data_IF_100322135814
#
_entry.id   IF_100322135814
#
_cell.length_a   1.000
_cell.length_b   1.000
_cell.length_c   1.000
_cell.angle_alpha   90.00
_cell.angle_beta   90.00
_cell.angle_gamma   90.00
#
_symmetry.space_group_name_H-M   'P 1'
#
loop_
_entity.id
_entity.type
_entity.pdbx_description
1 polymer ?
#
# COMPACT_ATOMS: atom_id res chain seq x y z
N UNK A 1 -10.15 -13.23 7.75
CA UNK A 1 -11.25 -12.38 8.69
C UNK A 1 -12.82 -12.32 7.75
N UNK A 2 -13.66 -12.85 7.53
CA UNK A 2 -15.00 -12.55 7.26
C UNK A 2 -16.01 -11.69 8.00
N UNK A 3 -16.31 -11.02 7.62
CA UNK A 3 -17.88 -10.12 8.17
C UNK A 3 -17.59 -8.77 7.89
N UNK A 4 -18.43 -7.68 8.13
CA UNK A 4 -19.14 -6.49 8.02
C UNK A 4 -18.24 -5.53 8.51
N UNK A 5 -16.68 -5.70 8.91
CA UNK A 5 -15.82 -4.82 9.54
C UNK A 5 -15.23 -3.73 8.71
N UNK A 6 -16.28 -3.90 7.15
CA UNK A 6 -16.00 -2.63 6.35
C UNK A 6 -17.28 -2.19 5.47
N UNK A 7 -18.09 -2.63 6.31
CA UNK A 7 -19.19 -2.88 5.44
C UNK A 7 -20.14 -1.21 4.88
N UNK A 8 -20.10 -1.02 3.33
CA UNK A 8 -20.02 0.36 2.99
C UNK A 8 -19.26 1.35 3.24
N UNK A 9 -17.94 0.70 3.12
CA UNK A 9 -16.79 1.55 2.99
C UNK A 9 -16.32 1.72 1.31
N UNK A 10 -15.71 2.80 1.14
CA UNK A 10 -15.34 3.15 -0.49
C UNK A 10 -13.59 2.68 -0.19
N UNK A 11 -12.87 2.25 -0.79
CA UNK A 11 -11.24 1.71 -0.33
C UNK A 11 -11.13 2.03 -1.18
N UNK A 12 -9.80 2.71 -2.21
CA UNK A 12 -8.98 3.02 -3.43
C UNK A 12 -7.95 2.03 -2.52
N UNK A 13 -7.04 1.24 -3.17
CA UNK A 13 -6.04 0.81 -3.03
C UNK A 13 -5.06 0.63 -4.10
N UNK A 14 -3.96 0.90 -4.01
CA UNK A 14 -3.04 1.89 -5.23
C UNK A 14 -2.26 0.81 -5.53
N UNK A 15 -1.53 0.00 -7.06
CA UNK A 15 -0.82 -1.19 -7.13
C UNK A 15 -2.04 -2.12 -6.77
N UNK A 16 -0.58 -3.14 -7.16
CA UNK A 16 -0.50 -4.74 -7.59
C UNK A 16 0.17 -5.71 -5.76
N UNK A 17 0.39 -6.69 -6.56
CA UNK A 17 0.81 -7.82 -5.34
C UNK A 17 -0.16 -7.52 -4.14
N UNK A 18 0.73 -7.24 -3.03
CA UNK A 18 0.09 -7.38 -1.66
C UNK A 18 -1.30 -6.50 -1.92
N UNK A 19 -1.22 -4.93 -2.43
CA UNK A 19 -2.13 -4.10 -3.07
C UNK A 19 -3.27 -4.98 -3.12
N UNK A 20 -3.35 -6.31 -3.62
CA UNK A 20 -4.16 -7.30 -4.63
C UNK A 20 -4.73 -7.96 -3.17
N UNK A 21 -4.17 -8.24 -2.53
CA UNK A 21 -4.63 -9.36 -1.33
C UNK A 21 -5.22 -8.14 -0.04
N UNK A 22 -4.91 -6.94 -0.05
CA UNK A 22 -5.44 -6.35 0.56
C UNK A 22 -7.01 -5.75 -0.24
N UNK A 23 -7.03 -5.22 -0.90
CA UNK A 23 -8.25 -5.05 -2.07
C UNK A 23 -9.26 -6.46 -1.69
N UNK A 24 -8.45 -7.52 -1.73
CA UNK A 24 -9.52 -8.96 -1.77
C UNK A 24 -10.13 -8.42 -0.06
N UNK A 25 -9.09 -8.57 0.51
CA UNK A 25 -9.45 -8.59 2.09
C UNK A 25 -10.63 -7.52 2.70
N UNK A 26 -10.52 -6.39 2.18
CA UNK A 26 -11.48 -5.20 1.96
C UNK A 26 -12.76 -5.76 1.34
N UNK A 27 -12.69 -6.62 0.42
CA UNK A 27 -14.17 -7.00 -0.36
C UNK A 27 -14.73 -8.24 0.90
N UNK A 28 -14.03 -8.99 1.39
CA UNK A 28 -14.45 -9.83 1.88
C UNK A 28 -15.10 -9.45 3.13
N UNK A 29 -14.23 -7.77 3.59
CA UNK A 29 -14.65 -7.13 5.10
C UNK A 29 -15.96 -6.19 4.51
N UNK A 30 -16.66 -6.49 3.16
CA UNK A 30 -18.04 -5.77 2.82
C UNK A 30 -17.46 -4.28 2.41
N UNK A 31 -16.41 -3.90 1.98
CA UNK A 31 -16.01 -2.96 1.15
C UNK A 31 -16.17 -2.51 -0.40
N UNK A 32 -16.38 -1.58 -0.77
CA UNK A 32 -16.86 -1.34 -2.38
C UNK A 32 -15.20 -0.93 -2.58
N UNK A 33 -14.23 -1.77 -3.27
CA UNK A 33 -12.72 -1.61 -3.61
C UNK A 33 -12.47 -0.76 -5.07
N UNK A 34 -11.67 -0.10 -5.26
CA UNK A 34 -10.92 0.33 -6.66
C UNK A 34 -9.73 0.19 -6.36
N UNK A 35 -9.02 -0.63 -7.43
CA UNK A 35 -7.52 -0.97 -7.55
C UNK A 35 -6.97 -0.71 -8.26
N UNK A 36 -5.71 0.16 -8.25
CA UNK A 36 -5.04 0.27 -9.67
C UNK A 36 -4.43 -0.44 -10.32
N UNK A 37 -3.77 -0.94 -11.77
CA UNK A 37 -2.85 -0.77 -12.54
C UNK A 37 -1.89 -0.09 -13.58
N UNK A 38 -0.55 -1.15 -14.03
CA UNK A 38 -0.19 0.46 -14.39
C UNK A 38 -0.54 -0.61 -16.13
N UNK A 39 -0.21 -1.99 -16.37
CA UNK A 39 0.82 -2.75 -17.67
C UNK A 39 -0.62 -3.72 -17.28
N UNK A 40 -1.23 -4.63 -16.79
CA UNK A 40 -1.36 -5.66 -16.48
C UNK A 40 -3.30 -5.37 -16.43
N UNK A 41 -3.78 -5.37 -17.27
CA UNK A 41 -5.00 -4.89 -17.56
C UNK A 41 -6.06 -6.40 -17.19
N UNK A 42 -5.85 -7.92 -17.92
CA UNK A 42 -6.42 -8.92 -17.65
C UNK A 42 -6.55 -9.07 -16.05
N UNK A 43 -5.31 -8.66 -15.56
CA UNK A 43 -5.03 -9.34 -13.96
C UNK A 43 -5.66 -8.63 -13.13
N UNK A 44 -6.04 -7.25 -13.56
CA UNK A 44 -6.80 -6.72 -12.55
C UNK A 44 -8.39 -6.77 -12.55
N UNK A 45 -8.44 -6.99 -13.99
CA UNK A 45 -9.81 -7.50 -14.33
C UNK A 45 -10.25 -8.59 -13.03
N UNK A 46 -9.18 -9.89 -13.25
CA UNK A 46 -9.31 -11.11 -12.66
C UNK A 46 -9.45 -10.43 -10.95
N UNK A 47 -8.75 -10.00 -10.41
CA UNK A 47 -8.83 -9.11 -9.15
C UNK A 47 -10.10 -8.80 -9.32
N UNK A 48 -10.92 -8.10 -9.43
CA UNK A 48 -11.93 -7.52 -9.65
C UNK A 48 -13.22 -8.23 -9.89
N UNK A 49 -13.21 -9.39 -10.78
CA UNK A 49 -13.84 -10.64 -10.61
C UNK A 49 -14.40 -11.30 -9.61
N UNK A 50 -12.88 -11.55 -8.92
CA UNK A 50 -12.72 -12.16 -7.42
C UNK A 50 -13.57 -11.30 -6.05
N UNK A 51 -13.11 -9.99 -6.06
CA UNK A 51 -14.05 -9.10 -5.41
C UNK A 51 -15.56 -9.11 -5.21
N UNK A 52 -16.21 -9.04 -6.29
CA UNK A 52 -17.71 -9.23 -6.92
C UNK A 52 -17.71 -10.19 -6.00
N UNK A 53 -17.17 -11.22 -6.06
CA UNK A 53 -18.17 -12.80 -5.52
C UNK A 53 -18.24 -12.42 -4.05
N UNK A 54 -17.80 -11.90 -3.95
CA UNK A 54 -18.19 -10.76 -2.18
C UNK A 54 -19.48 -10.47 -1.87
N UNK A 55 -19.88 -9.96 -3.33
CA UNK A 55 -21.30 -8.99 -3.24
C UNK A 55 -21.29 -7.63 -3.01
N UNK A 56 -19.73 -7.05 -3.32
CA UNK A 56 -19.37 -6.13 -3.26
C UNK A 56 -19.30 -5.51 -4.48
N UNK A 57 -19.42 -3.80 -4.90
CA UNK A 57 -18.46 -3.19 -6.01
C UNK A 57 -17.41 -3.07 -5.91
N UNK A 58 -16.51 -3.74 -7.28
CA UNK A 58 -15.28 -3.58 -7.44
C UNK A 58 -15.24 -2.74 -9.11
N UNK A 59 -13.80 -2.25 -8.62
CA UNK A 59 -13.42 -1.49 -10.06
C UNK A 59 -11.76 -1.30 -10.34
N UNK A 60 -11.76 -1.49 -11.18
CA UNK A 60 -9.97 -1.20 -11.77
C UNK A 60 -9.68 -0.06 -12.36
N UNK A 61 -8.74 0.60 -12.60
CA UNK A 61 -8.38 1.94 -13.11
C UNK A 61 -6.77 1.52 -13.47
N UNK A 62 -6.44 1.97 -14.72
CA UNK A 62 -5.40 2.51 -15.24
C UNK A 62 -4.54 3.34 -14.41
N UNK A 63 -3.42 3.83 -13.86
CA UNK A 63 -2.92 4.76 -13.31
C UNK A 63 -1.47 4.56 -12.92
N UNK A 64 -0.92 5.10 -14.13
CA UNK A 64 0.63 5.05 -12.98
C UNK A 64 1.13 6.13 -11.79
N UNK A 65 1.30 5.58 -10.53
CA UNK A 65 1.44 6.63 -9.38
C UNK A 65 2.24 7.55 -9.55
N UNK A 66 3.70 7.58 -10.62
CA UNK A 66 4.33 8.60 -10.83
C UNK A 66 3.90 9.78 -11.33
N UNK A 67 2.34 9.63 -12.43
CA UNK A 67 1.87 10.56 -13.00
C UNK A 67 0.89 11.35 -12.71
N UNK A 68 1.12 12.70 -12.60
CA UNK A 68 0.19 13.53 -11.99
C UNK A 68 -1.43 13.90 -12.86
N UNK A 69 -1.01 13.55 -14.21
CA UNK A 69 -2.31 13.74 -15.14
C UNK A 69 -3.38 12.47 -14.82
N UNK A 70 -2.36 11.25 -14.86
CA UNK A 70 -2.64 10.00 -14.21
C UNK A 70 -3.75 9.51 -12.90
N UNK A 71 -2.93 10.59 -11.88
CA UNK A 71 -3.95 10.50 -10.67
C UNK A 71 -4.85 11.55 -10.34
N UNK A 72 -4.87 12.57 -11.35
CA UNK A 72 -6.01 13.32 -11.76
C UNK A 72 -7.00 12.63 -12.34
N UNK A 73 -6.87 12.12 -13.35
CA UNK A 73 -7.98 10.99 -13.94
C UNK A 73 -8.41 10.23 -13.02
N UNK A 74 -7.59 9.47 -12.20
CA UNK A 74 -8.65 8.32 -11.36
C UNK A 74 -9.31 9.16 -10.35
N UNK A 75 -9.06 10.64 -9.82
CA UNK A 75 -9.33 11.15 -8.94
C UNK A 75 -11.33 11.23 -9.61
N UNK A 76 -11.26 11.92 -10.98
CA UNK A 76 -12.52 11.98 -11.16
C UNK A 76 -13.05 10.77 -11.73
N UNK A 77 -12.26 10.03 -11.65
CA UNK A 77 -12.89 8.50 -11.66
C UNK A 77 -13.76 7.75 -10.70
N UNK A 78 -13.06 7.69 -9.45
CA UNK A 78 -13.09 8.15 -8.00
C UNK A 78 -14.54 8.44 -7.80
N UNK A 79 -14.52 9.85 -8.58
CA UNK A 79 -15.73 10.92 -7.72
C UNK A 79 -17.07 10.46 -8.75
N UNK A 80 -16.69 9.68 -10.06
CA UNK A 80 -18.06 9.09 -10.92
C UNK A 80 -18.47 7.99 -10.46
N UNK A 81 -17.14 6.91 -9.74
CA UNK A 81 -18.07 5.51 -9.48
C UNK A 81 -18.41 5.34 -8.33
N UNK A 82 -17.69 6.16 -6.98
CA UNK A 82 -18.00 6.43 -5.48
C UNK A 82 -18.63 7.39 -5.41
N UNK A 83 -19.00 8.92 -5.79
CA UNK A 83 -18.82 9.79 -5.20
C UNK A 83 -17.70 10.57 -3.91
N UNK A 84 -17.86 9.53 -2.77
CA UNK A 84 -16.59 9.60 -1.97
C UNK A 84 -16.23 8.38 -1.45
N UNK A 85 -14.96 8.51 -0.59
CA UNK A 85 -13.78 7.37 -0.57
C UNK A 85 -13.74 7.65 1.04
N UNK A 86 -13.92 6.25 2.14
CA UNK A 86 -13.59 6.34 3.33
C UNK A 86 -11.91 5.70 3.57
N UNK A 87 -11.62 5.16 2.80
CA UNK A 87 -10.08 4.37 2.26
C UNK A 87 -9.25 4.47 1.69
N UNK A 88 -8.06 4.94 1.50
CA UNK A 88 -7.07 5.13 1.00
C UNK A 88 -5.34 4.23 0.93
N UNK A 89 -5.53 3.28 0.16
CA UNK A 89 -4.14 2.22 0.96
C UNK A 89 -3.06 3.03 -0.61
N UNK A 90 -1.90 3.26 0.00
CA UNK A 90 -0.75 4.34 -0.72
C UNK A 90 0.28 3.00 -0.76
N UNK A 91 -0.48 1.92 -1.66
CA UNK A 91 0.36 0.65 -1.86
C UNK A 91 1.56 0.36 -3.05
N UNK A 92 0.75 1.42 -4.41
CA UNK A 92 2.03 1.42 -5.44
C UNK A 92 3.48 1.64 -4.97
N UNK A 93 4.43 0.87 -5.48
CA UNK A 93 5.65 0.85 -5.30
C UNK A 93 6.62 0.11 -6.59
N UNK A 94 7.62 0.41 -6.16
CA UNK A 94 8.70 -0.44 -6.73
C UNK A 94 10.40 -0.75 -6.04
N UNK A 95 10.87 -1.95 -6.06
CA UNK A 95 11.90 -2.26 -4.97
C UNK A 95 12.99 -1.36 -5.92
N UNK A 96 13.44 -1.81 -6.74
CA UNK A 96 14.48 -1.34 -7.69
C UNK A 96 15.63 -2.40 -7.53
N UNK A 97 16.58 -2.02 -8.62
CA UNK A 97 17.61 -3.13 -8.24
C UNK A 97 18.48 -2.85 -7.47
N UNK A 98 18.82 -4.18 -6.96
CA UNK A 98 20.20 -4.78 -5.86
C UNK A 98 21.43 -4.08 -6.67
N UNK A 99 21.81 -2.69 -6.16
CA UNK A 99 23.15 -2.10 -6.61
C UNK A 99 23.84 -1.44 -5.01
N UNK A 100 24.99 -1.31 -5.70
CA UNK A 100 25.97 -0.59 -4.76
C UNK A 100 25.78 0.73 -4.75
N UNK A 101 25.59 1.71 -4.25
CA UNK A 101 25.31 3.31 -4.15
C UNK A 101 26.80 3.84 -5.35
N UNK A 102 27.39 3.91 -5.98
CA UNK A 102 28.58 4.01 -6.83
C UNK A 102 27.77 3.46 -7.95
N UNK A 103 26.90 2.23 -7.95
CA UNK A 103 26.06 1.69 -9.57
C UNK A 103 24.93 2.48 -9.79
N UNK A 104 24.14 2.53 -8.49
CA UNK A 104 22.94 3.51 -8.57
C UNK A 104 22.88 4.60 -9.50
N UNK A 105 22.11 4.60 -10.70
CA UNK A 105 21.84 5.77 -11.85
C UNK A 105 21.04 6.72 -11.33
N UNK A 106 21.06 7.85 -11.86
CA UNK A 106 20.34 9.11 -11.47
C UNK A 106 18.59 8.51 -11.82
N UNK A 107 18.64 8.11 -13.18
CA UNK A 107 17.53 7.20 -13.30
C UNK A 107 16.45 6.19 -12.77
N UNK A 108 17.47 5.64 -11.99
CA UNK A 108 16.85 4.25 -11.08
C UNK A 108 16.44 5.07 -10.19
N UNK A 109 17.72 5.78 -9.43
CA UNK A 109 17.05 6.63 -8.10
C UNK A 109 15.94 7.25 -8.16
N UNK A 110 15.87 8.54 -9.62
CA UNK A 110 14.83 9.36 -9.68
C UNK A 110 13.21 8.27 -9.84
N UNK A 111 13.21 7.14 -10.42
CA UNK A 111 12.61 6.08 -11.18
C UNK A 111 11.41 5.47 -9.43
N UNK A 112 12.52 5.43 -8.66
CA UNK A 112 12.27 4.95 -7.15
C UNK A 112 11.56 6.33 -6.82
N UNK A 113 11.93 7.01 -6.68
CA UNK A 113 11.52 8.45 -5.80
C UNK A 113 10.34 9.15 -6.48
N UNK A 114 9.93 8.81 -7.73
CA UNK A 114 8.80 9.29 -8.72
C UNK A 114 7.76 7.79 -8.29
N UNK A 115 8.18 6.80 -8.12
CA UNK A 115 6.86 6.11 -8.11
C UNK A 115 6.45 5.78 -6.44
N UNK A 116 7.70 5.52 -5.66
CA UNK A 116 7.58 5.39 -4.02
C UNK A 116 7.09 6.41 -2.93
N UNK A 117 7.67 8.28 -3.50
CA UNK A 117 7.78 8.87 -2.73
C UNK A 117 6.51 9.81 -3.35
N UNK A 118 7.13 10.52 -4.84
CA UNK A 118 5.95 11.38 -5.51
C UNK A 118 4.76 10.84 -5.72
N UNK A 119 4.41 9.34 -5.90
CA UNK A 119 3.73 8.93 -6.43
C UNK A 119 2.22 8.51 -5.15
N UNK A 120 2.81 8.46 -3.65
CA UNK A 120 2.39 8.84 -2.19
C UNK A 120 1.82 10.49 -2.15
N UNK A 121 2.56 10.84 -2.32
CA UNK A 121 2.20 12.77 -2.92
C UNK A 121 1.21 12.53 -3.69
N UNK A 122 1.09 12.37 -4.74
CA UNK A 122 -0.07 12.94 -5.12
C UNK A 122 -1.32 12.04 -5.51
N UNK A 123 -1.43 10.60 -4.76
CA UNK A 123 -2.50 10.23 -4.52
C UNK A 123 -3.34 10.69 -3.22
N UNK A 124 -2.47 10.90 -2.55
CA UNK A 124 -2.82 11.84 -1.49
C UNK A 124 -3.21 13.07 -1.41
N UNK A 125 -2.68 14.15 -2.42
CA UNK A 125 -2.89 15.40 -2.71
C UNK A 125 -4.55 15.65 -3.67
N UNK A 126 -4.51 14.59 -4.63
CA UNK A 126 -5.92 14.63 -5.37
C UNK A 126 -7.01 13.68 -4.71
N UNK A 127 -6.73 12.82 -3.80
CA UNK A 127 -8.02 11.98 -3.15
C UNK A 127 -8.51 12.66 -1.74
N UNK A 128 -7.06 13.47 -1.42
CA UNK A 128 -8.11 14.08 0.16
C UNK A 128 -9.40 14.88 -0.05
N UNK A 129 -9.84 15.67 -1.13
CA UNK A 129 -11.02 16.10 -1.28
C UNK A 129 -12.09 15.41 -1.60
N UNK A 130 -12.25 13.46 -1.77
CA UNK A 130 -12.85 13.20 -2.11
C UNK A 130 -13.19 11.98 -0.83
N UNK A 131 -12.96 12.26 0.29
CA UNK A 131 -13.14 11.78 1.42
C UNK A 131 -14.25 12.47 2.40
N UNK A 132 -14.74 11.80 2.48
CA UNK A 132 -16.47 11.57 2.61
C UNK A 132 -16.14 12.69 4.40
N UNK A 133 -16.56 13.49 4.35
CA UNK A 133 -16.70 14.75 5.55
C UNK A 133 -17.54 14.38 6.68
N UNK A 134 -18.60 13.52 6.93
CA UNK A 134 -19.39 12.85 7.76
C UNK A 134 -18.81 11.46 9.08
N UNK A 135 -17.47 11.57 8.06
CA UNK A 135 -16.86 9.82 8.05
C UNK A 135 -15.57 10.04 8.60
N UNK A 136 -14.69 9.42 9.46
CA UNK A 136 -12.97 9.17 9.69
C UNK A 136 -12.87 8.57 8.78
N UNK A 137 -11.97 9.33 8.11
CA UNK A 137 -11.32 8.99 6.91
C UNK A 137 -10.13 7.98 7.22
N UNK A 138 -9.22 7.53 6.68
CA UNK A 138 -8.43 6.28 6.96
C UNK A 138 -6.99 6.54 5.84
N UNK A 139 -6.21 6.67 5.61
CA UNK A 139 -5.13 7.24 4.69
C UNK A 139 -3.73 5.70 5.13
N UNK A 140 -3.81 4.52 4.63
CA UNK A 140 -2.66 3.60 5.00
C UNK A 140 -1.00 3.24 3.92
N UNK A 141 -0.42 4.15 4.32
CA UNK A 141 0.54 4.17 3.59
C UNK A 141 1.30 2.75 3.60
N UNK A 142 1.74 1.69 3.06
CA UNK A 142 2.57 0.79 2.71
C UNK A 142 4.43 1.26 2.73
N UNK A 143 4.92 0.75 3.67
CA UNK A 143 6.69 1.16 3.83
C UNK A 143 6.98 -0.10 3.75
N UNK A 144 8.09 -0.18 3.95
CA UNK A 144 9.16 -1.43 4.31
C UNK A 144 9.58 -1.60 5.44
N UNK A 145 9.90 -2.21 6.54
CA UNK A 145 10.78 -2.34 7.99
C UNK A 145 12.32 -2.21 7.11
N UNK A 146 12.71 -1.70 5.81
CA UNK A 146 13.80 -1.94 5.23
C UNK A 146 14.10 -0.24 5.61
N UNK A 147 12.76 0.79 5.77
CA UNK A 147 13.12 2.19 6.03
C UNK A 147 13.58 2.55 7.09
N UNK A 148 13.54 1.59 8.37
CA UNK A 148 14.31 1.69 9.44
C UNK A 148 15.32 0.67 9.88
N UNK A 149 15.69 -0.57 9.21
CA UNK A 149 16.34 -1.39 9.61
C UNK A 149 17.90 -0.96 8.55
N UNK A 150 17.73 -0.25 7.27
CA UNK A 150 18.34 -0.24 6.12
C UNK A 150 18.52 -1.43 5.33
N UNK A 151 19.31 -1.63 4.33
CA UNK A 151 19.69 -2.67 3.43
C UNK A 151 21.01 -2.50 2.77
N UNK A 152 21.81 -3.04 2.27
CA UNK A 152 23.04 -2.81 1.97
C UNK A 152 23.01 -2.67 0.61
N UNK A 153 22.87 -2.29 -0.38
CA UNK A 153 22.84 -2.43 -1.93
C UNK A 153 21.16 -1.76 -2.71
N UNK A 154 20.35 -0.88 -1.28
CA UNK A 154 18.97 -0.82 -1.46
C UNK A 154 18.69 0.81 -1.06
N UNK A 155 19.68 1.57 -0.96
CA UNK A 155 19.72 2.85 -0.84
C UNK A 155 18.81 3.72 -1.53
N UNK A 156 18.76 3.84 -2.89
CA UNK A 156 17.30 4.50 -3.26
C UNK A 156 15.98 4.11 -2.68
N UNK A 157 15.48 2.31 -2.41
CA UNK A 157 14.50 2.23 -1.74
C UNK A 157 14.37 2.16 -0.42
N UNK A 158 15.49 2.07 0.53
CA UNK A 158 15.39 2.81 1.80
C UNK A 158 15.01 4.14 2.19
N UNK A 159 15.94 5.14 1.53
CA UNK A 159 15.26 6.21 1.20
C UNK A 159 13.71 6.63 0.92
N UNK A 160 13.38 6.19 0.09
CA UNK A 160 11.73 6.39 -0.47
C UNK A 160 11.44 5.89 0.71
N UNK A 161 10.88 4.69 0.76
CA UNK A 161 10.12 4.21 2.34
C UNK A 161 10.39 5.00 3.43
N UNK A 162 11.50 5.83 3.92
CA UNK A 162 11.86 6.35 4.97
C UNK A 162 10.92 8.15 4.56
N UNK A 163 10.74 7.97 3.25
CA UNK A 163 10.40 9.25 3.58
C UNK A 163 8.91 9.14 3.11
N UNK A 164 8.02 7.74 3.09
CA UNK A 164 6.91 7.42 3.42
C UNK A 164 6.41 7.75 5.05
N UNK A 165 7.38 7.34 5.58
CA UNK A 165 7.27 7.35 6.89
C UNK A 165 7.20 8.76 7.47
N UNK A 166 8.28 9.43 7.35
CA UNK A 166 8.39 11.07 7.35
C UNK A 166 7.02 11.59 7.35
N UNK A 167 6.63 11.07 5.74
CA UNK A 167 4.93 11.76 5.14
C UNK A 167 4.15 11.67 5.78
N UNK A 168 4.05 10.14 6.75
CA UNK A 168 2.90 9.81 7.65
C UNK A 168 2.37 10.46 8.60
N UNK A 169 4.01 11.00 9.22
CA UNK A 169 3.67 11.42 10.82
C UNK A 169 3.76 12.84 10.30
N UNK A 170 3.47 13.72 9.21
CA UNK A 170 3.25 15.26 8.67
C UNK A 170 2.00 15.18 8.09
N UNK A 171 1.31 14.41 7.73
CA UNK A 171 0.09 14.05 7.35
C UNK A 171 -0.72 13.90 8.29
N UNK A 172 -0.26 12.94 9.31
CA UNK A 172 -0.96 12.90 10.62
C UNK A 172 -1.60 13.65 11.46
N UNK A 173 -0.20 14.94 11.47
CA UNK A 173 -0.80 15.98 12.18
C UNK A 173 -1.59 17.14 11.37
N UNK A 174 -1.68 17.27 10.17
CA UNK A 174 -2.21 17.95 9.31
C UNK A 174 -3.98 17.76 9.26
N UNK A 175 -3.85 16.55 9.25
CA UNK A 175 -5.33 15.81 8.65
C UNK A 175 -6.27 15.28 10.21
N UNK A 176 -5.58 15.36 11.31
CA UNK A 176 -6.08 14.61 11.96
C UNK A 176 -7.35 15.93 12.39
N UNK A 177 -8.41 15.35 13.28
CA UNK A 177 -9.37 14.24 13.25
C UNK A 177 -9.72 13.61 12.22
N UNK A 178 -10.01 14.62 11.34
CA UNK A 178 -10.82 13.98 9.69
C UNK A 178 -10.29 12.72 9.55
N UNK A 179 -8.90 12.69 8.95
CA UNK A 179 -7.78 11.56 8.41
C UNK A 179 -7.30 11.29 9.38
N UNK A 180 -7.18 9.70 9.57
CA UNK A 180 -6.22 8.91 10.11
C UNK A 180 -5.14 8.59 9.74
N UNK A 181 -3.74 8.86 9.64
CA UNK A 181 -2.62 8.63 8.72
C UNK A 181 -2.08 7.71 9.02
N UNK A 182 -1.46 6.33 8.61
CA UNK A 182 -0.56 5.47 9.06
C UNK A 182 0.49 4.43 8.31
N UNK A 183 1.56 4.42 8.91
CA UNK A 183 2.55 3.26 8.15
C UNK A 183 1.90 1.80 8.60
N UNK A 184 1.56 1.42 7.03
CA UNK A 184 2.47 -0.36 7.67
C UNK A 184 3.41 -0.59 7.07
N UNK A 185 4.32 -1.42 7.39
CA UNK A 185 5.80 -1.46 7.26
C UNK A 185 6.14 -3.32 7.05
N UNK A 186 5.65 -4.05 6.23
CA UNK A 186 5.82 -5.31 6.34
C UNK A 186 7.83 -6.03 6.27
N UNK A 187 8.12 -6.83 6.37
CA UNK A 187 8.83 -7.50 6.67
C UNK A 187 9.12 -8.09 5.21
N UNK A 188 9.98 -9.61 5.18
CA UNK A 188 9.93 -10.19 3.73
C UNK A 188 8.44 -10.83 3.82
N UNK A 189 7.83 -10.22 2.47
CA UNK A 189 6.38 -11.08 2.42
C UNK A 189 6.56 -12.14 1.38
N UNK A 190 6.38 -13.30 1.14
CA UNK A 190 6.01 -14.72 0.15
C UNK A 190 5.12 -13.36 -1.18
N UNK A 191 5.39 -13.47 -1.76
CA UNK A 191 4.96 -12.54 -3.20
C UNK A 191 5.00 -13.32 -4.29
N UNK A 192 4.16 -13.36 -5.08
CA UNK A 192 4.42 -14.00 -7.08
C UNK A 192 5.65 -13.31 -7.18
N UNK A 193 6.37 -12.19 -6.88
CA UNK A 193 7.38 -11.93 -7.60
C UNK A 193 8.91 -12.61 -6.59
N UNK A 194 8.92 -12.65 -5.45
CA UNK A 194 9.61 -13.10 -4.60
C UNK A 194 9.73 -14.98 -4.72
N UNK A 195 8.72 -15.11 -5.15
CA UNK A 195 8.91 -16.94 -5.55
C UNK A 195 9.62 -16.89 -6.77
N UNK A 196 8.86 -16.24 -7.95
CA UNK A 196 9.45 -16.07 -9.45
C UNK A 196 10.68 -15.82 -10.08
N UNK A 197 11.29 -14.55 -8.89
CA UNK A 197 12.29 -14.03 -9.29
C UNK A 197 13.52 -14.08 -8.48
N UNK A 198 13.33 -14.59 -7.30
CA UNK A 198 14.40 -14.86 -6.35
C UNK A 198 15.28 -16.40 -5.96
N UNK A 199 16.31 -16.62 -5.85
CA UNK A 199 16.86 -17.46 -5.73
C UNK A 199 16.31 -18.33 -4.36
N UNK A 200 16.43 -19.76 -4.34
CA UNK A 200 16.12 -20.65 -3.27
C UNK A 200 17.29 -20.10 -1.68
N UNK A 201 18.60 -19.65 -2.55
CA UNK A 201 19.39 -19.08 -1.11
C UNK A 201 19.08 -17.49 -0.48
N UNK A 202 18.86 -16.95 -1.48
CA UNK A 202 18.07 -15.44 -1.23
C UNK A 202 16.62 -16.03 0.05
N UNK A 203 15.93 -16.88 -0.87
CA UNK A 203 14.64 -16.95 0.24
C UNK A 203 15.17 -17.61 1.97
N UNK A 204 15.70 -18.58 1.72
CA UNK A 204 16.62 -18.76 3.11
C UNK A 204 17.08 -17.77 3.75
N UNK A 205 17.79 -16.88 3.23
CA UNK A 205 18.69 -15.64 3.86
C UNK A 205 17.23 -14.90 4.55
N UNK A 206 16.55 -14.93 4.27
CA UNK A 206 15.47 -13.93 4.60
C UNK A 206 14.04 -14.49 5.30
N UNK A 207 14.17 -15.70 5.40
CA UNK A 207 13.70 -17.17 6.57
C UNK A 207 14.65 -16.85 7.49
N UNK A 208 15.80 -16.29 7.85
CA UNK A 208 16.61 -15.96 9.10
C UNK A 208 15.97 -14.67 9.83
N UNK A 209 15.05 -15.17 10.22
CA UNK A 209 14.44 -14.22 11.35
C UNK A 209 13.66 -14.88 12.10
N UNK A 210 13.44 -14.52 13.58
CA UNK A 210 12.65 -15.13 15.06
C UNK A 210 11.38 -15.67 15.18
N UNK A 211 10.80 -16.08 13.50
CA UNK A 211 9.58 -16.61 12.87
C UNK A 211 9.84 -17.94 12.32
N UNK A 212 11.42 -17.68 11.53
CA UNK A 212 11.96 -18.53 10.88
C UNK A 212 10.89 -18.73 9.59
N UNK A 213 10.07 -17.83 8.92
CA UNK A 213 9.68 -17.75 7.79
C UNK A 213 9.67 -16.56 7.07
N UNK A 214 8.98 -16.28 5.91
CA UNK A 214 8.64 -15.14 5.22
C UNK A 214 7.06 -15.37 5.57
N UNK A 215 6.77 -13.97 5.97
CA UNK A 215 5.19 -13.43 5.86
C UNK A 215 4.37 -13.58 4.77
N UNK A 216 3.01 -14.08 4.88
CA UNK A 216 2.27 -14.27 3.80
C UNK A 216 1.65 -12.65 3.69
N UNK A 217 1.01 -12.54 2.68
CA UNK A 217 0.21 -10.95 1.95
C UNK A 217 -0.98 -11.06 3.12
N UNK A 218 -1.62 -11.65 3.47
CA UNK A 218 -2.46 -11.87 4.81
C UNK A 218 -1.84 -11.33 6.37
N UNK A 219 -0.64 -11.72 6.38
CA UNK A 219 0.09 -10.90 7.45
C UNK A 219 -0.64 -9.75 6.93
N UNK A 220 -0.37 -9.01 6.02
CA UNK A 220 -0.45 -7.37 5.90
C UNK A 220 -2.04 -7.09 5.59
N UNK A 221 -2.67 -7.91 5.07
CA UNK A 221 -4.04 -7.14 4.95
C UNK A 221 -4.26 -7.42 5.93
N UNK A 222 -4.42 -8.57 7.27
CA UNK A 222 -5.05 -8.45 8.02
C UNK A 222 -5.02 -7.25 9.25
N UNK A 223 -3.90 -6.56 9.17
CA UNK A 223 -3.34 -5.32 9.90
C UNK A 223 -3.79 -3.68 8.94
N UNK A 224 -4.41 -4.18 7.97
CA UNK A 224 -4.43 -2.97 7.29
C UNK A 224 -5.77 -2.50 6.90
N UNK A 225 -6.36 -4.02 7.00
CA UNK A 225 -8.36 -3.86 7.53
C UNK A 225 -8.71 -3.83 8.95
N UNK A 226 -7.48 -3.87 10.22
CA UNK A 226 -7.58 -3.70 11.27
C UNK A 226 -7.35 -1.61 11.68
N UNK A 227 -6.58 -1.52 10.32
CA UNK A 227 -6.98 0.52 10.49
C UNK A 227 -7.50 0.50 10.15
N UNK A 228 -8.15 0.25 8.59
CA UNK A 228 -9.59 0.96 8.12
C UNK A 228 -10.68 0.78 8.82
N UNK A 229 -10.82 -0.04 9.85
CA UNK A 229 -11.92 -0.84 10.68
C UNK A 229 -12.09 0.40 11.46
N UNK A 230 -13.52 0.55 12.29
CA UNK A 230 -13.57 1.38 13.65
C UNK A 230 -12.50 1.07 14.67
N UNK A 231 -11.72 -0.11 14.50
CA UNK A 231 -11.30 -0.63 15.47
C UNK A 231 -9.69 0.17 15.26
N UNK A 232 -9.37 0.58 14.43
CA UNK A 232 -8.22 1.73 13.92
C UNK A 232 -8.23 3.30 14.34
N UNK A 233 -9.54 3.76 14.68
CA UNK A 233 -9.60 4.60 15.82
C UNK A 233 -8.81 5.58 16.35
N UNK A 234 -8.05 4.68 16.82
CA UNK A 234 -6.77 5.58 17.92
C UNK A 234 -5.46 5.21 17.60
N UNK A 235 -5.37 4.53 15.94
CA UNK A 235 -4.01 5.08 15.45
C UNK A 235 -3.93 6.05 14.79
N UNK A 236 -2.97 6.94 14.70
CA UNK A 236 -2.39 7.83 14.21
C UNK A 236 -1.02 8.48 14.07
N UNK A 237 -0.18 8.50 12.70
CA UNK A 237 0.71 8.69 12.65
C UNK A 237 1.50 7.51 13.07
N UNK A 238 0.93 6.26 13.57
CA UNK A 238 1.69 5.43 13.74
C UNK A 238 2.71 4.09 13.28
N UNK A 239 3.62 3.53 13.36
CA UNK A 239 4.49 3.00 12.10
C UNK A 239 4.58 1.39 12.72
N UNK A 240 3.29 0.35 11.50
CA UNK A 240 3.34 -0.88 12.40
C UNK A 240 3.57 -1.26 11.77
N UNK A 241 5.19 -2.40 11.65
CA UNK A 241 5.59 -3.18 10.91
C UNK A 241 4.99 -4.92 11.17
N UNK A 242 4.31 -5.35 10.30
CA UNK A 242 4.37 -7.17 10.74
C UNK A 242 5.42 -7.54 9.81
N UNK A 243 6.60 -7.81 10.70
CA UNK A 243 7.88 -8.47 10.05
C UNK A 243 8.90 -9.59 10.53
N UNK A 244 7.95 -10.23 11.63
CA UNK A 244 8.51 -11.32 11.90
C UNK A 244 9.53 -11.73 13.16
N UNK A 245 10.06 -10.44 13.38
CA UNK A 245 11.12 -10.16 14.01
C UNK A 245 12.28 -9.76 13.24
N UNK A 246 12.18 -9.69 12.16
CA UNK A 246 13.05 -9.13 11.45
C UNK A 246 14.11 -7.64 11.90
N UNK A 247 13.36 -7.25 12.58
CA UNK A 247 13.78 -5.69 13.43
C UNK A 247 12.86 -5.21 14.13
N UNK A 248 13.23 -4.89 15.53
CA UNK A 248 12.26 -4.30 16.54
C UNK A 248 12.61 -2.99 16.40
N UNK A 249 11.47 -2.11 16.53
CA UNK A 249 11.21 -0.67 16.48
C UNK A 249 10.80 0.08 18.06
#
# INVERSE_FOLDING_TARGET
>A
MKGDLLKGSRCVVTGASIGKAIAEAFAKCGADVLITYVSNKAKADETVAEMEKYGVNAYSFRCDAGDEEDTKRLADYIKEVFGSIDVLVNNAGAIGEEAPITQITSDEWDRIMRVDVKGVFLATKYLIPLFDKERTGKIINISSELSVKGRANYTHYTAAKGAVNAMTRSLALELAPHILVNTVAPGPIETDMILQDMSSEWVEKEKNIPLGRLGSVTDISAVTVLLASKYGEFYCGQFISPNGGAVFI
#
